data_IF_624532880917
#
_entry.id   IF_624532880917
#
_cell.length_a   1.000
_cell.length_b   1.000
_cell.length_c   1.000
_cell.angle_alpha   90.00
_cell.angle_beta   90.00
_cell.angle_gamma   90.00
#
_symmetry.space_group_name_H-M   'P 1'
#
loop_
_entity.id
_entity.type
_entity.pdbx_description
1 polymer ?
#
# COMPACT_ATOMS: atom_id res chain seq x y z
N UNK A 1 26.66 62.30 34.01
CA UNK A 1 25.54 61.41 34.50
C UNK A 1 24.54 62.00 33.87
N UNK A 2 23.73 60.92 33.42
CA UNK A 2 23.85 59.63 32.88
C UNK A 2 22.69 59.23 31.53
N UNK A 3 22.86 58.52 30.95
CA UNK A 3 22.07 57.50 30.28
C UNK A 3 21.06 57.72 29.05
N UNK A 4 21.73 57.84 27.70
CA UNK A 4 20.58 57.34 26.77
C UNK A 4 19.90 56.50 27.17
N UNK A 5 18.78 56.29 27.05
CA UNK A 5 18.09 54.69 26.78
C UNK A 5 17.21 54.94 25.04
N UNK A 6 17.95 53.70 24.58
CA UNK A 6 17.14 53.42 23.50
C UNK A 6 16.12 53.12 23.77
N UNK A 7 15.38 52.88 22.94
CA UNK A 7 13.73 52.49 22.71
C UNK A 7 13.53 51.74 21.30
N UNK A 8 13.33 50.54 21.25
CA UNK A 8 13.42 49.82 19.62
C UNK A 8 12.10 49.92 19.28
N UNK A 9 12.41 49.92 18.16
CA UNK A 9 11.07 49.73 17.52
C UNK A 9 10.42 48.84 17.25
N UNK A 10 9.34 48.88 17.74
CA UNK A 10 7.90 47.99 17.93
C UNK A 10 7.73 47.93 16.14
N UNK A 11 7.95 46.49 15.27
CA UNK A 11 7.40 46.37 14.29
C UNK A 11 5.97 45.86 14.52
N UNK A 12 5.15 46.03 13.88
CA UNK A 12 3.46 45.94 13.67
C UNK A 12 4.01 44.55 12.38
N UNK A 13 3.41 43.84 12.38
CA UNK A 13 2.69 42.68 11.37
C UNK A 13 1.87 42.09 11.74
N UNK A 14 0.90 42.58 11.36
CA UNK A 14 -0.93 41.85 11.60
C UNK A 14 -0.41 41.08 10.08
N UNK A 15 -0.29 39.85 10.39
CA UNK A 15 -0.47 39.18 9.14
C UNK A 15 -2.13 38.63 9.09
N UNK A 16 -2.82 38.20 8.33
CA UNK A 16 -4.00 38.04 8.25
C UNK A 16 -4.78 37.07 8.92
N UNK A 17 -5.18 37.26 9.95
CA UNK A 17 -5.90 36.75 10.86
C UNK A 17 -6.56 35.75 10.41
N UNK A 18 -6.95 34.15 10.35
CA UNK A 18 -7.91 32.86 10.33
C UNK A 18 -8.81 33.57 9.61
N UNK A 19 -8.52 33.03 8.01
CA UNK A 19 -9.66 32.79 7.53
C UNK A 19 -10.39 31.29 8.45
N UNK A 20 -11.87 31.26 8.62
CA UNK A 20 -12.49 30.31 9.35
C UNK A 20 -12.57 29.22 8.50
N UNK A 21 -11.72 28.37 9.50
CA UNK A 21 -11.34 27.22 8.50
C UNK A 21 -13.07 26.39 8.83
N UNK A 22 -13.13 25.37 7.77
CA UNK A 22 -14.37 24.78 7.63
C UNK A 22 -14.42 23.37 8.96
N UNK A 23 -15.49 22.91 9.37
CA UNK A 23 -15.56 22.21 10.30
C UNK A 23 -14.61 21.08 10.68
N UNK A 24 -13.70 20.51 9.80
CA UNK A 24 -12.52 20.14 10.45
C UNK A 24 -11.58 19.78 11.40
N UNK A 25 -11.03 18.68 11.44
CA UNK A 25 -10.07 18.09 12.40
C UNK A 25 -8.96 19.31 12.62
N UNK A 26 -8.24 20.30 13.56
CA UNK A 26 -7.17 21.06 13.46
C UNK A 26 -5.67 20.32 12.85
N UNK A 27 -5.02 21.01 12.30
CA UNK A 27 -3.66 20.82 11.83
C UNK A 27 -2.78 21.91 12.88
N UNK A 28 -2.22 21.58 13.27
CA UNK A 28 -1.41 22.02 13.98
C UNK A 28 0.08 22.47 13.72
N UNK A 29 0.45 21.84 12.87
CA UNK A 29 2.33 21.95 12.96
C UNK A 29 2.06 22.94 12.07
N UNK A 30 3.32 23.72 12.63
CA UNK A 30 4.01 25.04 11.84
C UNK A 30 4.53 25.00 10.42
N UNK A 31 4.88 23.46 10.33
CA UNK A 31 5.59 23.32 8.91
C UNK A 31 4.67 22.82 7.57
N UNK A 32 3.57 23.40 7.89
CA UNK A 32 2.93 22.69 6.92
C UNK A 32 2.19 23.96 5.99
N UNK A 33 2.48 23.49 4.62
CA UNK A 33 1.81 24.48 3.57
C UNK A 33 0.70 24.92 3.56
N UNK A 34 0.18 25.91 2.37
CA UNK A 34 -1.08 26.48 2.34
C UNK A 34 -1.25 25.00 1.37
N UNK A 35 -0.90 24.35 0.73
CA UNK A 35 -1.28 23.41 -0.22
C UNK A 35 -1.63 22.19 1.02
N UNK A 36 -0.41 22.05 1.14
CA UNK A 36 -0.68 20.65 2.64
C UNK A 36 -2.13 21.26 3.41
N UNK A 37 -2.13 22.55 3.88
CA UNK A 37 -3.40 22.44 4.86
C UNK A 37 -4.63 22.40 3.92
N UNK A 38 -4.56 22.54 3.17
CA UNK A 38 -6.17 22.46 2.19
C UNK A 38 -6.14 21.00 1.14
N UNK A 39 -5.05 20.20 0.90
CA UNK A 39 -5.48 18.81 1.11
C UNK A 39 -5.86 18.04 2.52
N UNK A 40 -5.46 18.73 3.73
CA UNK A 40 -5.99 18.62 4.58
C UNK A 40 -7.66 18.55 5.42
N UNK A 41 -7.61 19.54 4.54
CA UNK A 41 -9.42 19.95 4.63
C UNK A 41 -10.36 19.16 3.86
N UNK A 42 -9.49 18.37 3.10
CA UNK A 42 -10.09 17.43 2.34
C UNK A 42 -10.91 16.22 3.09
N UNK A 43 -10.26 15.80 4.04
CA UNK A 43 -10.33 14.70 4.60
C UNK A 43 -12.15 14.30 4.90
N UNK A 44 -12.64 13.79 4.43
CA UNK A 44 -13.98 13.01 4.65
C UNK A 44 -14.10 11.41 4.97
N UNK A 45 -15.09 11.54 5.79
CA UNK A 45 -15.59 10.07 6.19
C UNK A 45 -16.52 9.44 5.33
N UNK A 46 -15.86 7.92 4.63
CA UNK A 46 -16.76 7.48 3.51
C UNK A 46 -17.63 6.31 3.79
N UNK A 47 -17.27 5.88 4.95
CA UNK A 47 -17.94 4.37 5.20
C UNK A 47 -18.48 5.21 6.81
N UNK A 48 -19.58 4.59 7.37
CA UNK A 48 -20.74 5.13 8.25
C UNK A 48 -19.32 4.45 9.56
N UNK A 49 -18.99 4.34 9.68
CA UNK A 49 -18.39 3.78 10.72
C UNK A 49 -17.21 4.13 11.52
N UNK A 50 -16.62 4.73 10.09
CA UNK A 50 -15.31 5.60 9.96
C UNK A 50 -13.80 5.20 10.18
N UNK A 51 -14.22 3.59 9.65
CA UNK A 51 -12.99 3.07 9.03
C UNK A 51 -11.95 3.16 7.62
N UNK A 52 -12.65 4.05 7.34
CA UNK A 52 -12.66 4.86 5.34
C UNK A 52 -12.68 6.23 5.61
N UNK A 53 -11.71 6.64 5.06
CA UNK A 53 -11.92 8.47 4.35
C UNK A 53 -11.38 8.94 3.19
N UNK A 54 -11.56 9.56 2.57
CA UNK A 54 -11.06 10.14 1.67
C UNK A 54 -9.87 11.69 1.61
N UNK A 55 -8.66 11.66 0.98
CA UNK A 55 -7.90 12.78 0.81
C UNK A 55 -7.81 13.07 -0.33
N UNK A 56 -7.99 14.25 -0.74
CA UNK A 56 -6.97 15.15 -2.16
C UNK A 56 -5.46 15.28 -1.69
N UNK A 57 -4.38 14.90 -2.25
CA UNK A 57 -3.06 14.99 -2.24
C UNK A 57 -2.53 15.69 -3.71
N UNK A 58 -2.55 17.35 -3.41
CA UNK A 58 -2.49 18.31 -4.58
C UNK A 58 -1.46 19.17 -4.64
N UNK A 59 -0.42 18.92 -3.41
CA UNK A 59 1.26 19.59 -2.71
C UNK A 59 2.00 18.51 -3.51
N UNK A 60 3.39 19.38 -3.59
CA UNK A 60 4.26 18.83 -4.30
C UNK A 60 5.01 17.93 -2.67
N UNK A 61 4.96 16.89 -2.56
CA UNK A 61 5.92 15.68 -2.11
C UNK A 61 7.37 15.67 -1.86
N UNK A 62 7.26 15.64 -3.77
CA UNK A 62 8.95 15.35 -4.00
C UNK A 62 10.07 16.32 -3.52
N UNK A 63 9.51 17.62 -3.86
CA UNK A 63 10.22 19.30 -3.64
C UNK A 63 10.52 19.23 -1.95
N UNK A 64 9.62 18.78 -1.55
CA UNK A 64 9.48 19.22 -0.32
C UNK A 64 10.68 18.74 1.27
N UNK A 65 11.61 19.58 1.45
CA UNK A 65 12.66 19.60 2.26
C UNK A 65 12.35 18.39 3.64
N UNK A 66 11.06 19.43 4.04
CA UNK A 66 10.91 18.44 5.31
C UNK A 66 10.56 17.22 5.35
N UNK A 67 9.68 17.06 3.83
CA UNK A 67 9.08 15.59 4.02
C UNK A 67 10.23 14.73 3.58
N UNK A 68 10.92 15.57 2.74
CA UNK A 68 12.42 14.45 2.52
C UNK A 68 12.87 14.34 3.78
N UNK A 69 12.74 15.09 4.72
CA UNK A 69 13.72 14.40 6.29
C UNK A 69 12.83 13.58 6.69
N UNK A 70 11.78 13.73 6.47
CA UNK A 70 10.86 12.45 7.43
C UNK A 70 10.15 11.61 6.60
N UNK A 71 10.39 11.09 5.31
CA UNK A 71 10.97 10.19 4.68
C UNK A 71 11.91 8.97 5.14
N UNK A 72 13.06 9.42 5.28
CA UNK A 72 14.25 8.65 6.10
C UNK A 72 13.34 7.79 7.43
N UNK A 73 12.75 8.06 7.97
CA UNK A 73 11.94 7.99 9.21
C UNK A 73 10.75 6.64 9.20
N UNK A 74 9.71 7.32 7.88
CA UNK A 74 8.36 6.51 7.28
C UNK A 74 8.59 5.21 6.75
N UNK A 75 8.02 3.87 7.02
CA UNK A 75 8.23 3.42 5.72
C UNK A 75 7.82 1.67 6.38
N UNK A 76 6.89 2.06 7.33
CA UNK A 76 6.56 1.31 8.29
C UNK A 76 5.61 0.31 7.59
N UNK A 77 4.94 -1.06 7.79
CA UNK A 77 4.20 -1.96 7.52
C UNK A 77 4.32 -3.23 8.45
N UNK A 78 3.43 -4.01 8.38
CA UNK A 78 3.63 -5.31 9.19
C UNK A 78 2.01 -6.14 8.43
N UNK A 79 2.01 -5.63 7.49
CA UNK A 79 0.85 -6.48 7.22
C UNK A 79 0.87 -7.71 6.38
N UNK A 80 -0.42 -8.26 6.91
CA UNK A 80 -0.66 -9.92 6.30
C UNK A 80 -1.31 -9.53 4.75
N UNK A 81 -1.09 -10.37 3.56
CA UNK A 81 -1.88 -9.75 2.52
C UNK A 81 -1.83 -10.85 1.34
N UNK A 82 -2.90 -11.16 0.81
CA UNK A 82 -3.01 -11.68 -0.81
C UNK A 82 -3.56 -11.19 -2.03
N UNK A 83 -3.07 -11.36 -3.15
CA UNK A 83 -3.56 -10.53 -4.15
C UNK A 83 -4.06 -11.74 -5.24
N UNK A 84 -4.11 -11.14 -6.66
CA UNK A 84 -4.27 -11.77 -7.87
C UNK A 84 -4.86 -11.14 -8.83
N UNK A 85 -3.86 -11.22 -9.73
CA UNK A 85 -5.23 -10.57 -10.96
C UNK A 85 -5.97 -11.43 -12.26
N UNK A 86 -7.04 -10.88 -12.45
CA UNK A 86 -7.85 -11.68 -13.49
C UNK A 86 -8.24 -10.31 -14.78
N UNK A 87 -8.67 -10.69 -16.03
CA UNK A 87 -9.54 -9.89 -16.71
C UNK A 87 -10.69 -9.83 -16.35
N UNK A 88 -11.52 -8.29 -16.66
CA UNK A 88 -13.32 -8.46 -16.65
C UNK A 88 -13.60 -9.36 -17.62
N UNK A 89 -15.12 -9.60 -17.09
CA UNK A 89 -15.85 -10.95 -18.43
C UNK A 89 -15.61 -10.37 -20.02
N UNK A 90 -15.61 -9.08 -20.50
CA UNK A 90 -15.35 -9.12 -21.67
C UNK A 90 -14.11 -8.87 -21.98
N UNK A 91 -12.99 -9.18 -21.43
CA UNK A 91 -11.58 -9.45 -21.23
C UNK A 91 -10.86 -7.83 -22.18
N UNK A 92 -11.68 -6.95 -21.64
CA UNK A 92 -11.15 -5.61 -22.26
C UNK A 92 -10.71 -4.83 -20.80
N UNK A 93 -10.74 -5.18 -19.87
CA UNK A 93 -9.95 -4.38 -18.51
C UNK A 93 -8.96 -5.45 -17.65
N UNK A 94 -8.42 -5.14 -17.11
CA UNK A 94 -7.83 -6.32 -15.84
C UNK A 94 -8.25 -5.61 -14.32
N UNK A 95 -8.86 -6.48 -14.21
CA UNK A 95 -8.97 -6.28 -12.37
C UNK A 95 -7.85 -6.94 -11.59
N UNK A 96 -7.09 -6.12 -10.70
CA UNK A 96 -6.38 -6.65 -9.42
C UNK A 96 -6.68 -6.30 -8.40
N UNK A 97 -7.23 -7.67 -7.58
CA UNK A 97 -8.08 -7.97 -6.03
C UNK A 97 -6.97 -8.16 -5.55
N UNK A 98 -7.13 -7.31 -4.42
CA UNK A 98 -6.63 -7.62 -3.11
C UNK A 98 -6.78 -7.63 -1.60
N UNK A 99 -6.65 -7.99 -0.45
CA UNK A 99 -6.92 -8.44 0.56
C UNK A 99 -5.59 -7.50 1.76
N UNK A 100 -6.28 -6.40 2.39
CA UNK A 100 -5.00 -6.06 3.50
C UNK A 100 -5.29 -6.94 4.70
N UNK A 101 -4.24 -6.93 5.42
CA UNK A 101 -4.63 -8.26 6.84
C UNK A 101 -3.67 -7.42 7.71
N UNK A 102 -4.08 -6.54 8.47
CA UNK A 102 -3.10 -6.03 9.69
C UNK A 102 -4.20 -6.08 11.24
N UNK A 103 -3.47 -6.38 12.35
CA UNK A 103 -4.79 -6.48 13.42
C UNK A 103 -3.85 -5.46 14.13
N UNK A 104 -4.46 -4.40 14.08
CA UNK A 104 -4.13 -2.86 14.61
C UNK A 104 -4.83 -3.25 16.00
N UNK A 105 -3.73 -2.77 17.23
CA UNK A 105 -4.06 -2.89 18.19
C UNK A 105 -3.55 -1.80 19.20
N UNK A 106 -4.57 -1.13 20.08
CA UNK A 106 -4.25 -0.40 21.29
C UNK A 106 -3.76 -0.73 22.42
N UNK A 107 -2.77 0.19 22.99
CA UNK A 107 -2.36 -0.83 24.05
C UNK A 107 -3.12 -1.58 25.54
N UNK A 108 -4.49 -1.13 25.17
CA UNK A 108 -5.50 -2.06 26.33
C UNK A 108 -6.15 -3.33 25.11
N UNK A 109 -5.56 -3.67 24.08
CA UNK A 109 -6.02 -4.54 23.72
C UNK A 109 -7.55 -4.61 22.14
N UNK A 110 -7.73 -3.27 22.15
CA UNK A 110 -8.96 -2.95 21.07
C UNK A 110 -8.45 -2.58 20.18
N UNK A 111 -9.21 -3.08 18.83
CA UNK A 111 -9.06 -2.61 17.83
C UNK A 111 -9.17 -1.30 17.41
N UNK A 112 -7.54 -0.58 16.60
CA UNK A 112 -7.79 0.15 15.95
C UNK A 112 -7.39 0.07 14.66
N UNK A 113 -6.88 1.27 13.76
CA UNK A 113 -6.51 1.74 12.33
C UNK A 113 -8.03 2.06 11.68
N UNK A 114 -7.89 2.55 10.40
CA UNK A 114 -8.21 2.79 9.67
C UNK A 114 -7.77 3.54 8.58
N UNK A 115 -8.27 3.59 7.32
CA UNK A 115 -7.48 3.53 5.76
C UNK A 115 -7.75 4.75 5.27
N UNK A 116 -7.20 5.40 4.15
CA UNK A 116 -7.05 6.86 3.62
C UNK A 116 -7.37 6.40 2.59
N UNK A 117 -8.17 6.16 1.59
CA UNK A 117 -7.67 6.79 -0.02
C UNK A 117 -7.68 7.72 -0.38
N UNK A 118 -6.57 7.82 -0.97
CA UNK A 118 -5.52 9.42 -1.51
C UNK A 118 -5.83 9.68 -3.16
N UNK A 119 -5.97 11.06 -3.43
CA UNK A 119 -6.28 10.93 -4.62
C UNK A 119 -4.54 11.46 -5.02
N UNK A 120 -3.63 10.76 -5.19
CA UNK A 120 -2.48 12.05 -5.98
C UNK A 120 -2.61 12.58 -6.85
N UNK A 121 -2.18 13.61 -7.59
CA UNK A 121 -1.62 14.58 -8.58
C UNK A 121 -0.63 15.20 -8.66
N UNK A 122 0.56 14.81 -8.46
CA UNK A 122 1.69 15.41 -8.23
C UNK A 122 2.16 15.85 -9.73
N UNK A 123 2.55 17.46 -9.91
CA UNK A 123 3.63 17.76 -11.04
C UNK A 123 4.25 16.90 -11.90
N UNK A 124 3.56 17.16 -13.04
CA UNK A 124 4.86 16.00 -14.19
C UNK A 124 4.79 14.48 -14.06
N UNK A 125 3.80 14.49 -12.67
CA UNK A 125 3.44 12.58 -12.46
C UNK A 125 2.43 11.98 -12.90
N UNK A 126 2.31 10.42 -12.79
CA UNK A 126 0.92 10.28 -13.31
C UNK A 126 -0.42 10.60 -11.92
N UNK A 127 -1.52 10.30 -12.29
CA UNK A 127 -2.57 11.15 -10.83
C UNK A 127 -2.57 9.16 -11.04
N UNK A 128 -2.98 9.11 -9.26
CA UNK A 128 -3.55 7.97 -8.92
C UNK A 128 -4.53 8.15 -7.62
N UNK A 129 -5.37 7.16 -7.57
CA UNK A 129 -5.66 6.45 -6.22
C UNK A 129 -5.06 5.34 -5.91
N UNK A 130 -5.08 5.99 -4.49
CA UNK A 130 -4.11 4.70 -4.08
C UNK A 130 -4.53 4.74 -1.90
N UNK A 131 -4.37 3.37 -1.53
CA UNK A 131 -5.19 3.28 -0.52
C UNK A 131 -3.94 3.40 0.38
N UNK A 132 -4.16 4.00 1.92
CA UNK A 132 -2.89 4.15 2.53
C UNK A 132 -3.60 3.83 4.38
N UNK A 133 -2.40 2.85 5.10
CA UNK A 133 -3.20 2.66 6.46
C UNK A 133 -2.57 3.80 7.13
N UNK A 134 -3.70 4.57 7.59
CA UNK A 134 -3.05 5.93 8.74
C UNK A 134 -2.55 5.23 10.16
N UNK A 135 -2.57 4.24 10.72
CA UNK A 135 -2.66 3.51 11.27
C UNK A 135 -0.80 3.93 11.36
N UNK A 136 0.07 3.40 10.78
CA UNK A 136 1.63 4.04 10.28
C UNK A 136 2.29 5.12 10.75
N UNK A 137 1.44 6.18 10.42
CA UNK A 137 1.53 7.65 11.18
C UNK A 137 1.73 7.63 12.53
N UNK A 138 0.76 6.90 13.23
CA UNK A 138 0.82 7.16 14.73
C UNK A 138 0.95 5.58 15.74
N UNK A 139 1.52 4.88 14.44
CA UNK A 139 1.77 3.46 15.44
C UNK A 139 2.21 3.46 16.73
N UNK A 140 3.06 4.27 17.38
CA UNK A 140 3.39 4.59 18.46
C UNK A 140 2.82 5.13 19.86
N UNK A 141 1.30 5.58 19.08
CA UNK A 141 0.57 5.81 19.79
C UNK A 141 -0.93 5.44 19.78
N UNK A 142 -1.03 4.24 18.29
CA UNK A 142 -2.36 3.83 18.20
C UNK A 142 -3.38 4.49 18.61
N UNK A 143 -3.68 5.95 18.45
CA UNK A 143 -4.53 6.41 18.58
C UNK A 143 -5.47 6.72 17.42
N UNK A 144 -4.94 6.90 15.89
CA UNK A 144 -5.70 6.59 14.79
C UNK A 144 -6.85 5.46 14.96
N UNK A 145 -8.10 5.58 14.82
CA UNK A 145 -9.28 4.44 15.24
C UNK A 145 -10.44 4.96 14.59
N UNK A 146 -11.89 4.36 14.67
CA UNK A 146 -13.02 4.52 14.14
C UNK A 146 -12.81 6.03 14.16
N UNK A 147 -13.55 6.90 13.46
CA UNK A 147 -13.74 7.86 13.66
C UNK A 147 -13.02 9.10 13.65
N UNK A 148 -11.96 8.80 14.03
CA UNK A 148 -11.24 9.79 14.70
C UNK A 148 -10.79 11.32 13.80
N UNK A 149 -10.48 11.10 12.56
CA UNK A 149 -10.07 11.72 11.69
C UNK A 149 -11.11 13.01 11.34
N UNK A 150 -12.24 13.00 11.66
CA UNK A 150 -13.60 13.64 11.80
C UNK A 150 -14.34 14.21 13.09
N UNK A 151 -13.45 14.17 13.96
CA UNK A 151 -14.42 13.87 15.68
C UNK A 151 -13.96 15.72 15.99
N UNK A 152 -13.55 16.29 15.34
CA UNK A 152 -13.13 18.32 15.23
C UNK A 152 -11.64 17.90 16.78
N UNK A 153 -10.86 17.40 16.56
CA UNK A 153 -10.13 17.43 18.12
C UNK A 153 -8.96 16.80 17.47
N UNK A 154 -8.54 15.91 17.02
CA UNK A 154 -7.62 15.03 16.70
C UNK A 154 -6.32 16.06 15.78
N UNK A 155 -5.48 15.98 16.05
CA UNK A 155 -4.11 16.84 15.29
C UNK A 155 -3.67 15.57 13.94
N UNK A 156 -4.22 15.90 12.82
CA UNK A 156 -4.25 15.22 11.66
C UNK A 156 -3.19 15.43 10.24
N UNK A 157 -2.80 16.70 10.90
CA UNK A 157 -1.16 17.57 10.62
C UNK A 157 -0.01 16.20 9.98
N UNK A 158 -0.25 15.01 10.21
CA UNK A 158 0.52 13.86 9.82
C UNK A 158 0.03 13.26 8.63
N UNK A 159 -0.95 13.17 8.10
CA UNK A 159 -1.76 12.65 7.07
C UNK A 159 -1.19 13.41 6.02
N UNK A 160 -0.51 14.24 5.49
CA UNK A 160 0.16 14.66 4.68
C UNK A 160 1.47 13.81 3.98
N UNK A 161 1.79 12.59 5.18
CA UNK A 161 3.02 11.38 4.75
C UNK A 161 2.23 10.27 3.75
N UNK A 162 0.48 10.55 4.19
CA UNK A 162 0.02 9.17 3.29
C UNK A 162 0.57 8.63 1.97
N UNK A 163 0.57 9.52 1.78
CA UNK A 163 1.39 9.35 0.07
C UNK A 163 2.87 8.24 0.18
N UNK A 164 3.31 8.12 1.16
CA UNK A 164 4.49 7.75 1.66
C UNK A 164 4.34 6.02 2.57
N UNK A 165 3.24 6.46 3.25
CA UNK A 165 2.42 5.00 3.59
C UNK A 165 1.40 4.20 3.28
N UNK A 166 1.44 4.26 1.59
CA UNK A 166 0.56 3.76 0.62
C UNK A 166 0.76 2.23 0.95
N UNK A 167 0.05 1.31 0.87
CA UNK A 167 -0.30 -0.02 0.86
C UNK A 167 -0.12 -0.81 -0.73
N UNK A 168 -1.38 -0.13 -1.41
CA UNK A 168 -1.89 -0.41 -2.77
C UNK A 168 -2.07 0.38 -3.56
N UNK A 169 -2.72 0.68 -4.60
CA UNK A 169 -3.24 1.64 -5.91
C UNK A 169 -3.20 1.54 -7.11
N UNK A 170 -3.86 2.65 -7.97
CA UNK A 170 -3.79 2.23 -9.00
C UNK A 170 -3.80 3.75 -9.99
N UNK A 171 -2.59 3.77 -11.12
CA UNK A 171 -2.69 4.94 -11.42
C UNK A 171 -2.86 5.42 -13.13
N UNK A 172 -3.23 6.25 -13.66
CA UNK A 172 -3.78 6.83 -14.48
C UNK A 172 -3.71 6.00 -15.65
N UNK A 173 -2.57 5.03 -15.87
CA UNK A 173 -2.01 4.07 -16.32
C UNK A 173 -2.87 2.87 -16.76
N UNK A 174 -2.71 2.80 -15.15
CA UNK A 174 -3.99 1.30 -15.33
C UNK A 174 -2.95 0.26 -14.40
N UNK A 175 -1.74 0.83 -14.15
CA UNK A 175 -1.16 -0.09 -13.86
C UNK A 175 -1.53 0.15 -11.93
N UNK A 176 -1.20 -0.90 -11.57
CA UNK A 176 -1.42 -1.80 -9.87
C UNK A 176 -0.53 -2.23 -9.26
N UNK A 177 -0.40 -1.56 -7.93
CA UNK A 177 1.03 -2.03 -7.00
C UNK A 177 0.06 -2.38 -5.51
N UNK A 178 0.47 -3.28 -4.62
CA UNK A 178 0.62 -3.69 -3.71
C UNK A 178 1.61 -4.15 -2.88
N UNK A 179 1.76 -3.69 -1.90
CA UNK A 179 3.07 -4.02 -0.91
C UNK A 179 2.11 -5.04 0.04
N UNK A 180 3.14 -6.40 0.29
CA UNK A 180 2.62 -7.56 1.43
C UNK A 180 4.40 -7.78 2.13
N UNK A 181 3.54 -8.19 3.26
CA UNK A 181 4.82 -8.70 4.22
C UNK A 181 5.62 -10.09 3.66
N UNK A 182 6.35 -10.03 3.52
CA UNK A 182 7.33 -10.64 3.39
C UNK A 182 8.55 -11.28 4.67
N UNK A 183 8.57 -12.65 5.41
CA UNK A 183 9.03 -12.63 6.25
C UNK A 183 10.80 -13.03 5.75
N UNK A 184 11.42 -12.66 6.54
CA UNK A 184 13.25 -13.62 6.46
C UNK A 184 13.17 -14.53 6.77
N UNK A 185 13.80 -15.54 5.66
CA UNK A 185 13.67 -16.95 6.02
C UNK A 185 14.62 -16.89 6.85
N UNK A 186 14.90 -18.56 7.33
CA UNK A 186 16.32 -18.74 8.35
C UNK A 186 17.34 -18.75 7.52
N UNK A 187 18.38 -17.83 8.02
CA UNK A 187 19.74 -17.36 7.69
C UNK A 187 19.62 -16.70 6.68
N UNK A 188 18.55 -15.57 6.25
CA UNK A 188 18.60 -14.50 5.58
C UNK A 188 18.59 -13.61 6.34
N UNK A 189 18.98 -12.08 6.12
CA UNK A 189 18.73 -11.12 6.80
C UNK A 189 17.97 -10.19 5.95
N UNK A 190 16.78 -9.15 6.50
CA UNK A 190 15.89 -8.18 5.76
C UNK A 190 17.10 -7.36 4.67
N UNK A 191 16.58 -6.55 3.98
CA UNK A 191 17.28 -6.10 2.62
C UNK A 191 17.97 -4.90 3.20
N UNK A 192 19.12 -4.71 3.02
CA UNK A 192 19.95 -3.26 3.21
C UNK A 192 20.98 -2.70 2.47
N UNK A 193 20.59 -2.71 0.90
CA UNK A 193 21.57 -2.63 0.36
C UNK A 193 22.01 -1.29 -0.15
N UNK A 194 23.56 -0.98 -0.30
CA UNK A 194 24.36 -0.13 -0.08
C UNK A 194 25.36 0.20 -1.59
N UNK A 195 24.70 0.43 -2.39
CA UNK A 195 25.00 0.21 -3.95
C UNK A 195 25.51 1.95 -3.79
N UNK A 196 27.21 1.90 -4.44
CA UNK A 196 27.47 3.23 -4.44
C UNK A 196 26.27 4.56 -5.29
N UNK A 197 26.11 5.50 -5.04
CA UNK A 197 25.29 6.08 -6.34
C UNK A 197 23.98 6.12 -5.92
N UNK A 198 23.23 5.24 -5.87
CA UNK A 198 21.82 5.41 -5.55
C UNK A 198 21.56 5.67 -4.04
N UNK A 199 19.80 6.08 -4.22
CA UNK A 199 18.93 6.64 -2.85
C UNK A 199 18.75 5.17 -2.30
N UNK A 200 19.16 5.35 -1.39
CA UNK A 200 18.11 4.30 -0.16
C UNK A 200 16.93 4.88 0.32
N UNK A 201 16.10 3.81 -0.12
CA UNK A 201 14.28 4.23 0.45
C UNK A 201 13.79 2.79 0.79
N UNK A 202 12.45 2.84 1.33
CA UNK A 202 11.65 1.45 1.83
C UNK A 202 11.06 1.32 0.46
N UNK A 203 10.61 0.14 0.76
CA UNK A 203 9.66 -0.18 -0.26
C UNK A 203 8.24 0.44 -0.37
N UNK A 204 7.56 1.17 0.64
CA UNK A 204 6.12 1.93 0.01
C UNK A 204 6.36 3.12 -0.49
N UNK A 205 8.08 3.80 0.27
CA UNK A 205 8.43 5.01 -1.15
C UNK A 205 8.62 4.68 -2.57
N UNK A 206 8.82 3.15 -2.50
CA UNK A 206 8.93 2.56 -3.72
C UNK A 206 7.72 2.65 -4.84
N UNK A 207 6.81 1.75 -3.33
CA UNK A 207 5.36 2.09 -3.82
C UNK A 207 5.03 3.11 -4.84
N UNK A 208 4.82 4.04 -3.74
CA UNK A 208 4.39 5.62 -4.56
C UNK A 208 5.08 5.98 -5.42
N UNK A 209 6.42 5.47 -5.81
CA UNK A 209 6.95 5.84 -6.93
C UNK A 209 6.65 5.76 -8.60
N UNK A 210 6.53 4.49 -7.62
CA UNK A 210 5.98 3.23 -9.49
C UNK A 210 4.78 3.52 -9.47
N UNK A 211 3.85 4.24 -8.70
CA UNK A 211 2.17 5.07 -9.20
C UNK A 211 2.65 6.17 -9.95
N UNK A 212 3.57 6.56 -9.57
CA UNK A 212 3.63 8.08 -10.01
C UNK A 212 4.17 8.17 -11.42
N UNK A 213 5.41 7.12 -11.75
CA UNK A 213 5.91 7.17 -12.32
C UNK A 213 6.37 6.23 -13.83
N UNK A 214 5.22 4.99 -13.36
CA UNK A 214 5.49 3.76 -14.25
C UNK A 214 3.93 3.24 -14.83
N UNK A 215 3.67 3.13 -16.09
CA UNK A 215 2.78 2.65 -16.87
C UNK A 215 2.53 1.14 -16.97
N UNK A 216 3.89 0.32 -17.17
CA UNK A 216 3.84 -1.03 -17.11
C UNK A 216 5.26 -1.48 -16.11
N UNK A 217 4.54 -2.89 -16.00
CA UNK A 217 5.94 -4.01 -15.03
C UNK A 217 7.24 -3.73 -15.65
N UNK A 218 7.76 -3.40 -16.60
CA UNK A 218 9.11 -3.13 -17.11
C UNK A 218 9.39 -2.32 -16.67
N UNK A 219 8.69 -1.11 -16.58
CA UNK A 219 9.09 0.15 -16.31
C UNK A 219 8.78 -0.42 -14.64
N UNK A 220 8.40 -0.35 -13.69
CA UNK A 220 8.32 -0.86 -12.32
C UNK A 220 9.73 -1.34 -11.62
N UNK A 221 10.09 -2.59 -12.57
CA UNK A 221 11.26 -3.75 -12.25
C UNK A 221 12.20 -3.00 -12.77
N UNK A 222 12.35 -1.70 -13.69
CA UNK A 222 13.60 -0.68 -14.01
C UNK A 222 14.32 0.45 -13.04
N UNK A 223 12.70 0.58 -12.40
CA UNK A 223 12.84 1.80 -11.27
C UNK A 223 13.13 1.37 -10.03
N UNK A 224 12.56 -0.15 -9.71
CA UNK A 224 13.08 -1.02 -8.55
C UNK A 224 14.66 -1.05 -8.48
N UNK A 225 15.55 -1.60 -9.78
CA UNK A 225 16.94 -1.75 -9.89
C UNK A 225 17.68 -0.15 -9.75
N UNK A 226 16.70 1.12 -9.77
CA UNK A 226 17.95 2.43 -9.46
C UNK A 226 17.72 2.56 -8.30
N UNK A 227 17.33 2.39 -7.13
CA UNK A 227 16.91 2.41 -6.12
C UNK A 227 18.00 1.44 -5.21
N UNK A 228 18.50 1.58 -4.08
CA UNK A 228 18.91 0.83 -2.55
C UNK A 228 16.98 0.71 -1.82
N UNK A 229 17.10 -0.51 -1.79
CA UNK A 229 16.47 -1.24 -0.74
C UNK A 229 16.57 -1.15 0.64
N UNK A 230 15.79 -0.78 1.50
CA UNK A 230 16.63 -0.76 2.87
C UNK A 230 14.87 -1.28 3.55
N UNK A 231 15.13 -2.79 4.26
CA UNK A 231 13.78 -2.77 4.82
C UNK A 231 13.94 -2.26 6.14
N UNK A 232 12.73 -2.34 6.85
CA UNK A 232 12.22 -1.46 7.98
C UNK A 232 11.84 -2.47 9.34
N UNK A 233 12.87 -2.36 10.41
CA UNK A 233 12.73 -2.95 11.39
C UNK A 233 12.84 -4.11 11.07
N UNK A 234 13.66 -4.05 10.66
CA UNK A 234 14.07 -5.66 9.78
C UNK A 234 12.91 -6.71 9.26
N UNK A 235 12.25 -6.41 8.70
CA UNK A 235 11.24 -6.68 7.95
C UNK A 235 11.11 -6.48 6.64
N UNK A 236 10.91 -7.34 5.69
CA UNK A 236 10.76 -7.70 4.44
C UNK A 236 9.16 -7.60 3.60
N UNK A 237 9.47 -6.74 2.62
CA UNK A 237 8.14 -7.05 1.56
C UNK A 237 8.53 -7.24 0.28
N UNK A 238 7.19 -7.95 -0.37
CA UNK A 238 7.33 -7.90 -1.79
C UNK A 238 6.37 -6.38 -2.27
N UNK A 239 7.06 -6.73 -3.71
CA UNK A 239 5.76 -5.46 -4.44
C UNK A 239 5.38 -6.40 -5.27
N UNK A 240 4.27 -6.26 -5.26
CA UNK A 240 2.82 -7.01 -6.56
C UNK A 240 2.59 -5.92 -7.49
N UNK A 241 3.06 -5.89 -8.60
CA UNK A 241 2.87 -5.12 -9.67
C UNK A 241 2.02 -5.60 -10.93
N UNK A 242 1.01 -4.76 -11.64
CA UNK A 242 0.24 -5.27 -12.36
C UNK A 242 -0.02 -4.21 -13.61
N UNK A 243 0.00 -4.33 -14.32
CA UNK A 243 -0.29 -3.39 -15.56
C UNK A 243 -1.55 -3.43 -16.49
N UNK A 244 -1.95 -2.67 -17.32
CA UNK A 244 -3.20 -2.26 -18.11
C UNK A 244 -3.42 -3.68 -19.07
N UNK A 245 -1.85 -4.19 -19.15
CA UNK A 245 -2.12 -5.39 -20.46
C UNK A 245 -2.34 -6.70 -19.80
N UNK A 246 -2.42 -6.82 -18.59
CA UNK A 246 -2.46 -7.85 -17.26
C UNK A 246 -1.23 -8.48 -17.44
N UNK A 247 -0.24 -7.92 -17.93
CA UNK A 247 1.42 -7.98 -17.36
C UNK A 247 1.61 -8.21 -15.76
N UNK A 248 1.81 -9.18 -14.61
CA UNK A 248 2.24 -8.98 -13.52
C UNK A 248 3.56 -9.67 -13.09
N UNK A 249 4.20 -9.47 -12.02
CA UNK A 249 5.26 -9.99 -11.62
C UNK A 249 5.10 -9.10 -10.04
N UNK A 250 6.08 -9.96 -9.20
CA UNK A 250 6.59 -9.42 -7.99
C UNK A 250 8.15 -9.50 -7.86
N UNK A 251 8.45 -8.05 -7.21
CA UNK A 251 9.48 -7.77 -7.15
C UNK A 251 10.09 -7.92 -5.47
N UNK A 252 11.21 -9.10 -5.45
CA UNK A 252 11.54 -8.82 -4.05
C UNK A 252 12.82 -8.77 -4.31
N UNK A 253 13.78 -8.33 -2.93
CA UNK A 253 15.04 -8.59 -2.29
C UNK A 253 15.79 -8.98 -1.92
N UNK A 254 15.72 -11.07 -2.58
CA UNK A 254 16.68 -11.38 -2.17
C UNK A 254 18.06 -11.53 -1.68
N UNK A 255 18.70 -11.94 -0.59
CA UNK A 255 19.80 -11.64 -0.24
C UNK A 255 20.41 -10.16 -1.10
N UNK A 256 19.65 -9.27 -0.92
CA UNK A 256 19.76 -7.65 -1.52
C UNK A 256 20.01 -7.78 -3.17
N UNK A 257 19.38 -8.93 -3.60
CA UNK A 257 19.35 -8.39 -5.20
C UNK A 257 18.02 -8.61 -5.39
N UNK A 258 17.49 -7.55 -6.48
CA UNK A 258 16.47 -7.45 -6.84
C UNK A 258 16.17 -9.08 -7.55
N UNK A 259 14.90 -9.88 -7.34
CA UNK A 259 14.49 -11.27 -8.19
C UNK A 259 13.18 -10.24 -8.38
N UNK A 260 12.58 -11.01 -9.74
CA UNK A 260 11.43 -10.35 -10.18
C UNK A 260 10.88 -11.92 -10.56
N UNK A 261 9.74 -12.17 -9.80
CA UNK A 261 8.83 -13.52 -10.27
C UNK A 261 7.46 -12.71 -11.63
N UNK A 262 7.39 -13.70 -12.67
CA UNK A 262 6.34 -13.61 -12.82
C UNK A 262 5.07 -14.62 -11.99
N UNK A 263 4.54 -14.42 -12.06
CA UNK A 263 3.13 -14.54 -10.53
C UNK A 263 1.88 -13.63 -11.46
N UNK A 264 0.64 -14.55 -11.31
CA UNK A 264 -0.70 -13.89 -11.71
C UNK A 264 -1.26 -13.83 -10.34
N UNK A 265 -1.04 -14.46 -9.24
CA UNK A 265 -2.00 -14.56 -7.45
C UNK A 265 -0.42 -14.77 -6.69
N UNK A 266 -0.73 -14.01 -5.44
CA UNK A 266 0.31 -14.08 -4.63
C UNK A 266 -0.58 -13.70 -3.20
N UNK A 267 0.20 -14.20 -2.12
CA UNK A 267 0.24 -13.82 -0.92
C UNK A 267 1.40 -13.77 0.00
N UNK A 268 1.55 -13.42 1.47
CA UNK A 268 2.54 -13.17 1.84
C UNK A 268 4.23 -14.05 1.88
N UNK A 269 4.18 -15.01 2.02
CA UNK A 269 5.23 -15.81 1.66
C UNK A 269 5.19 -16.73 0.53
N UNK A 270 3.82 -16.47 -0.16
CA UNK A 270 3.81 -17.44 -1.38
C UNK A 270 3.40 -16.90 -3.14
N UNK A 271 4.20 -16.88 -3.69
CA UNK A 271 3.98 -16.89 -5.06
C UNK A 271 2.97 -17.85 -5.29
N UNK A 272 2.60 -17.76 -6.64
CA UNK A 272 1.57 -18.82 -6.98
C UNK A 272 2.11 -20.00 -7.27
N UNK A 273 3.05 -20.20 -7.31
CA UNK A 273 4.11 -21.67 -7.38
C UNK A 273 5.13 -20.92 -5.59
N UNK A 274 5.52 -22.44 -5.11
CA UNK A 274 6.31 -22.36 -4.37
C UNK A 274 7.43 -21.31 -4.38
N UNK A 275 7.39 -20.04 -3.73
CA UNK A 275 8.36 -19.22 -3.68
C UNK A 275 9.52 -20.27 -3.79
N UNK A 276 10.52 -19.66 -4.67
CA UNK A 276 11.68 -19.76 -5.39
C UNK A 276 12.81 -20.20 -4.44
N UNK A 277 12.22 -21.62 -4.28
CA UNK A 277 12.99 -22.78 -3.90
C UNK A 277 14.84 -22.95 -4.75
N UNK A 278 15.19 -22.00 -5.14
CA UNK A 278 16.24 -22.14 -6.05
C UNK A 278 17.57 -21.12 -5.62
N UNK A 279 18.11 -21.48 -4.46
CA UNK A 279 19.73 -21.63 -4.06
C UNK A 279 20.24 -20.93 -5.35
N UNK A 280 20.78 -19.85 -4.90
CA UNK A 280 21.86 -18.89 -5.79
C UNK A 280 23.19 -19.74 -5.93
N UNK A 281 23.29 -20.88 -6.31
CA UNK A 281 24.27 -21.44 -6.20
C UNK A 281 25.40 -20.39 -7.41
N UNK A 282 26.72 -20.00 -6.76
CA UNK A 282 27.70 -19.54 -7.77
C UNK A 282 26.87 -17.98 -8.00
N UNK A 283 26.14 -17.44 -7.40
CA UNK A 283 25.45 -15.99 -8.27
C UNK A 283 24.33 -16.42 -9.04
N UNK A 284 24.05 -17.60 -9.44
CA UNK A 284 23.26 -17.70 -10.60
C UNK A 284 21.65 -18.44 -9.73
N UNK A 285 20.64 -17.62 -10.18
CA UNK A 285 19.31 -18.26 -9.99
C UNK A 285 18.95 -19.52 -11.01
N UNK A 286 18.84 -20.90 -10.06
CA UNK A 286 18.86 -22.14 -10.32
C UNK A 286 17.09 -22.15 -10.59
N UNK A 287 16.39 -21.79 -11.34
CA UNK A 287 15.00 -21.99 -11.57
C UNK A 287 14.29 -23.47 -11.25
N UNK A 288 13.23 -23.74 -10.50
CA UNK A 288 12.14 -24.54 -10.58
C UNK A 288 10.79 -24.06 -10.07
N UNK A 289 10.21 -23.16 -10.67
CA UNK A 289 8.97 -22.85 -10.20
C UNK A 289 8.06 -23.50 -9.92
N UNK A 290 7.92 -24.49 -8.81
CA UNK A 290 6.98 -25.54 -8.15
C UNK A 290 5.76 -25.22 -7.65
N UNK A 291 4.74 -25.63 -8.77
CA UNK A 291 3.18 -25.29 -8.49
C UNK A 291 2.45 -25.63 -7.36
N UNK A 292 1.59 -25.10 -6.71
CA UNK A 292 1.41 -25.44 -5.33
C UNK A 292 0.32 -26.46 -5.25
N UNK A 293 0.45 -27.55 -4.08
CA UNK A 293 -0.09 -28.97 -4.12
C UNK A 293 -1.12 -28.74 -3.53
N UNK A 294 -2.57 -28.59 -3.83
CA UNK A 294 -3.72 -28.93 -2.80
C UNK A 294 -4.42 -30.00 -2.13
N UNK A 295 -2.94 -30.62 -1.84
CA UNK A 295 -3.13 -32.03 -0.96
C UNK A 295 -2.18 -31.70 0.00
N UNK A 296 -1.50 -31.06 0.41
CA UNK A 296 -0.16 -31.35 1.68
C UNK A 296 -1.43 -30.74 3.09
N UNK A 297 -0.98 -31.98 4.02
CA UNK A 297 -1.62 -31.41 5.17
C UNK A 297 -0.93 -31.27 6.13
N UNK A 298 0.33 -30.88 6.16
CA UNK A 298 0.98 -30.62 7.12
C UNK A 298 2.10 -29.49 6.54
N UNK A 299 2.56 -27.68 6.68
CA UNK A 299 2.81 -26.91 6.77
C UNK A 299 4.30 -27.32 6.31
N UNK A 300 4.95 -27.39 5.12
CA UNK A 300 6.07 -27.68 4.75
C UNK A 300 7.85 -26.98 5.36
N UNK A 301 7.17 -25.85 5.51
CA UNK A 301 7.90 -24.99 6.14
C UNK A 301 7.66 -23.83 7.15
N UNK A 302 6.32 -24.25 7.76
CA UNK A 302 6.03 -23.85 9.08
C UNK A 302 5.70 -22.27 8.66
N UNK A 303 5.20 -21.30 7.80
CA UNK A 303 5.10 -20.31 7.23
C UNK A 303 3.37 -19.86 7.64
N UNK A 304 2.35 -20.67 8.60
CA UNK A 304 1.56 -20.15 8.89
C UNK A 304 -0.06 -20.14 7.26
N UNK A 305 -0.98 -19.32 8.07
CA UNK A 305 -2.14 -19.53 7.08
C UNK A 305 -2.01 -18.86 5.74
N UNK A 306 -0.95 -18.20 5.15
CA UNK A 306 -0.74 -17.66 3.89
C UNK A 306 -0.78 -18.54 2.66
N UNK A 307 -0.64 -19.85 3.04
CA UNK A 307 -0.46 -21.19 1.97
C UNK A 307 -1.82 -21.56 1.58
N UNK A 308 -2.65 -21.76 2.77
CA UNK A 308 -4.14 -22.04 3.02
C UNK A 308 -5.40 -20.71 1.83
N UNK A 309 -5.05 -19.74 1.95
CA UNK A 309 -5.47 -18.46 1.11
C UNK A 309 -5.15 -18.24 -0.13
N UNK A 310 -3.63 -18.71 -0.34
CA UNK A 310 -3.29 -18.40 -1.37
C UNK A 310 -3.91 -19.60 -2.95
N UNK A 311 -3.80 -20.75 -2.11
CA UNK A 311 -4.32 -22.18 -2.71
C UNK A 311 -5.51 -22.18 -2.81
N UNK A 312 -5.98 -21.53 -2.01
CA UNK A 312 -7.57 -21.55 -2.39
C UNK A 312 -7.91 -19.83 -3.15
N UNK A 313 -7.27 -19.04 -3.53
CA UNK A 313 -7.04 -18.05 -4.60
C UNK A 313 -7.08 -18.81 -5.94
N UNK A 314 -6.12 -19.53 -6.31
CA UNK A 314 -5.42 -20.12 -7.06
C UNK A 314 -6.42 -21.31 -7.70
N UNK A 315 -7.17 -22.03 -6.84
CA UNK A 315 -7.89 -22.91 -7.48
C UNK A 315 -9.45 -22.52 -7.62
N UNK A 316 -9.83 -21.18 -7.29
CA UNK A 316 -10.88 -20.19 -7.62
C UNK A 316 -10.97 -19.61 -8.93
N UNK A 317 -9.29 -19.40 -8.83
CA UNK A 317 -9.13 -18.92 -10.53
C UNK A 317 -9.28 -19.44 -11.46
N UNK A 318 -9.19 -21.03 -11.27
CA UNK A 318 -8.51 -22.68 -12.03
C UNK A 318 -10.42 -22.29 -12.58
N UNK A 319 -11.13 -21.92 -11.99
CA UNK A 319 -12.48 -22.51 -11.97
C UNK A 319 -13.22 -21.31 -13.17
N UNK A 320 -12.83 -20.68 -13.43
CA UNK A 320 -12.39 -19.00 -14.17
C UNK A 320 -11.68 -19.00 -14.97
N UNK A 321 -10.84 -19.67 -15.67
CA UNK A 321 -10.13 -20.17 -17.22
C UNK A 321 -10.61 -19.67 -18.36
N UNK A 322 -10.32 -18.73 -19.07
CA UNK A 322 -10.54 -18.65 -20.49
C UNK A 322 -10.01 -19.48 -21.12
N UNK A 323 -10.91 -20.37 -21.85
CA UNK A 323 -9.95 -21.62 -22.83
C UNK A 323 -10.51 -20.76 -24.45
N UNK A 324 -10.99 -19.51 -24.34
CA UNK A 324 -10.50 -19.38 -25.80
C UNK A 324 -9.10 -18.78 -25.75
N UNK A 325 -8.71 -18.39 -25.12
CA UNK A 325 -7.67 -17.07 -24.86
C UNK A 325 -6.56 -17.95 -24.35
N UNK A 326 -4.91 -17.52 -25.60
CA UNK A 326 -4.19 -18.10 -25.67
C UNK A 326 -3.04 -18.46 -24.38
N UNK A 327 -3.29 -17.15 -23.19
CA UNK A 327 -2.68 -17.33 -22.28
C UNK A 327 -3.28 -17.73 -21.08
N UNK A 328 -4.53 -18.14 -21.44
CA UNK A 328 -5.32 -18.84 -20.67
C UNK A 328 -5.52 -18.22 -19.67
N UNK A 329 -5.65 -16.80 -19.22
CA UNK A 329 -5.95 -16.14 -18.00
C UNK A 329 -7.52 -16.21 -17.34
N UNK A 330 -7.50 -16.26 -16.44
CA UNK A 330 -8.87 -15.85 -16.01
C UNK A 330 -9.71 -14.75 -16.06
N UNK A 331 -11.12 -14.90 -16.34
CA UNK A 331 -12.35 -13.91 -16.45
C UNK A 331 -13.27 -13.88 -15.52
N UNK A 332 -13.47 -12.64 -15.01
CA UNK A 332 -14.70 -12.73 -14.04
C UNK A 332 -15.33 -11.06 -13.77
N UNK A 333 -16.29 -10.87 -13.52
CA UNK A 333 -16.80 -10.12 -12.63
C UNK A 333 -16.14 -9.16 -11.72
N UNK A 334 -15.97 -8.31 -11.33
CA UNK A 334 -15.46 -7.27 -10.23
C UNK A 334 -16.36 -8.55 -8.56
N UNK A 335 -17.55 -8.49 -8.99
CA UNK A 335 -18.27 -9.33 -7.67
C UNK A 335 -17.34 -10.81 -7.19
N UNK A 336 -17.47 -11.54 -8.75
CA UNK A 336 -16.75 -12.64 -8.78
C UNK A 336 -15.35 -12.53 -8.29
N UNK A 337 -14.47 -11.46 -8.26
CA UNK A 337 -13.21 -11.38 -7.75
C UNK A 337 -13.08 -10.86 -6.28
N UNK A 338 -14.41 -9.97 -5.79
CA UNK A 338 -14.41 -10.06 -4.72
C UNK A 338 -15.18 -10.70 -3.80
N UNK A 339 -15.49 -12.34 -4.43
CA UNK A 339 -15.90 -13.03 -3.44
C UNK A 339 -14.50 -14.13 -3.42
N UNK A 340 -14.19 -14.33 -4.31
CA UNK A 340 -12.33 -14.81 -3.99
C UNK A 340 -12.02 -14.18 -3.12
N UNK A 341 -11.75 -12.88 -2.85
CA UNK A 341 -10.97 -12.49 -2.14
C UNK A 341 -11.36 -12.82 -0.29
N UNK A 342 -13.12 -12.81 0.06
CA UNK A 342 -13.63 -13.17 0.97
C UNK A 342 -13.45 -14.60 1.49
N UNK A 343 -12.96 -15.76 0.34
CA UNK A 343 -12.71 -17.06 1.28
C UNK A 343 -10.94 -16.61 1.44
N UNK A 344 -9.95 -15.86 0.97
CA UNK A 344 -9.25 -15.42 1.90
C UNK A 344 -8.76 -14.82 2.97
N UNK A 345 -9.86 -14.75 3.18
CA UNK A 345 -10.07 -12.95 4.44
C UNK A 345 -9.73 -13.47 5.69
N UNK A 346 -9.45 -12.74 6.34
CA UNK A 346 -8.90 -13.21 7.55
C UNK A 346 -10.11 -12.80 9.01
N UNK A 347 -10.61 -13.17 9.98
CA UNK A 347 -10.80 -12.97 11.32
C UNK A 347 -9.85 -12.42 12.55
N UNK A 348 -10.20 -11.27 12.81
CA UNK A 348 -9.19 -10.86 14.01
C UNK A 348 -8.80 -11.80 14.96
N UNK A 349 -7.18 -12.59 14.78
CA UNK A 349 -6.54 -13.35 15.91
C UNK A 349 -5.42 -12.90 16.96
N UNK A 350 -4.67 -13.85 17.19
CA UNK A 350 -3.18 -13.06 17.66
C UNK A 350 -2.36 -13.02 16.97
N UNK A 351 -1.71 -12.99 15.40
CA UNK A 351 -1.12 -13.02 14.93
C UNK A 351 -1.23 -11.28 14.30
N UNK A 352 0.19 -11.09 13.90
CA UNK A 352 -0.15 -9.61 13.50
C UNK A 352 -0.85 -9.13 12.19
N UNK A 353 -0.87 -10.48 11.49
CA UNK A 353 -1.03 -10.57 9.79
C UNK A 353 -2.92 -11.06 9.64
N UNK A 354 -2.87 -11.01 11.15
CA UNK A 354 -4.57 -11.62 11.33
C UNK A 354 -5.56 -10.30 10.46
N UNK A 355 -6.76 -10.43 10.60
CA UNK A 355 -7.70 -9.06 10.48
C UNK A 355 -7.61 -8.62 9.27
N UNK A 356 -8.79 -9.34 8.20
CA UNK A 356 -8.96 -8.20 7.06
C UNK A 356 -9.30 -6.98 7.32
N UNK A 357 -8.31 -5.67 6.90
CA UNK A 357 -8.81 -4.51 6.91
C UNK A 357 -9.53 -4.07 6.47
N UNK A 358 -9.64 -4.24 4.82
CA UNK A 358 -10.31 -3.99 3.81
C UNK A 358 -10.17 -5.58 2.59
N UNK A 359 -10.91 -5.27 1.75
CA UNK A 359 -10.60 -6.57 0.17
C UNK A 359 -11.19 -4.97 -0.58
N UNK A 360 -9.95 -5.13 -1.56
CA UNK A 360 -10.27 -4.33 -2.96
C UNK A 360 -10.16 -4.72 -4.38
N UNK A 361 -10.86 -4.46 -5.21
CA UNK A 361 -10.69 -4.97 -6.66
C UNK A 361 -10.37 -3.30 -7.65
N UNK A 362 -9.54 -3.34 -8.41
CA UNK A 362 -8.96 -2.45 -8.89
C UNK A 362 -9.14 -2.89 -10.01
N UNK A 363 -9.77 -1.77 -10.95
CA UNK A 363 -10.65 -1.81 -12.57
C UNK A 363 -9.35 -0.97 -13.43
N UNK A 364 -8.20 -1.11 -14.32
CA UNK A 364 -7.76 -0.72 -15.32
C UNK A 364 -8.26 -0.08 -16.18
N UNK A 365 -9.29 -0.12 -16.33
CA UNK A 365 -10.35 0.39 -17.70
C UNK A 365 -11.03 1.72 -17.05
N UNK A 366 -11.63 1.48 -15.99
CA UNK A 366 -12.68 3.02 -15.14
C UNK A 366 -11.56 3.18 -14.09
N UNK A 367 -9.90 2.51 -14.09
CA UNK A 367 -9.18 4.25 -13.10
C UNK A 367 -10.13 3.82 -11.36
N UNK A 368 -10.14 2.78 -10.72
CA UNK A 368 -11.16 2.49 -9.80
C UNK A 368 -10.69 1.62 -8.84
N UNK A 369 -11.23 1.71 -7.43
CA UNK A 369 -10.89 0.83 -6.23
C UNK A 369 -12.23 0.80 -6.49
N UNK A 370 -12.79 -0.53 -5.84
CA UNK A 370 -14.19 -0.90 -5.38
C UNK A 370 -13.98 -1.87 -3.90
N UNK A 371 -13.60 -1.09 -3.01
CA UNK A 371 -13.81 -1.46 -1.08
C UNK A 371 -14.67 -1.97 -0.10
N UNK A 372 -14.36 -2.91 0.46
CA UNK A 372 -15.39 -3.44 1.57
C UNK A 372 -14.48 -3.51 2.40
N UNK A 373 -15.09 -2.72 3.59
CA UNK A 373 -14.37 -2.92 5.09
C UNK A 373 -14.63 -3.88 5.76
N UNK A 374 -14.12 -4.26 6.68
CA UNK A 374 -14.25 -5.24 7.45
C UNK A 374 -14.69 -6.34 7.33
N UNK A 375 -14.22 -7.08 6.17
CA UNK A 375 -15.28 -8.50 5.53
C UNK A 375 -16.36 -8.31 5.45
N UNK A 376 -17.60 -6.57 5.75
CA UNK A 376 -18.49 -6.21 5.04
C UNK A 376 -19.06 -6.70 3.66
N UNK A 377 -19.10 -7.58 3.10
CA UNK A 377 -19.20 -7.53 1.56
C UNK A 377 -20.18 -7.20 0.85
N UNK A 378 -21.08 -6.61 2.17
CA UNK A 378 -22.89 -6.04 1.82
C UNK A 378 -22.69 -4.34 1.59
N UNK A 379 -21.49 -3.77 2.53
CA UNK A 379 -21.59 -2.46 2.09
C UNK A 379 -20.50 -2.13 1.02
N UNK A 380 -20.25 -1.25 0.12
CA UNK A 380 -19.27 -1.40 -0.94
C UNK A 380 -19.12 0.19 -1.25
N UNK A 381 -18.17 0.62 -1.05
CA UNK A 381 -17.14 1.73 -2.02
C UNK A 381 -16.53 1.70 -2.91
N UNK A 382 -17.01 2.43 -3.80
CA UNK A 382 -16.06 2.85 -5.30
C UNK A 382 -15.29 4.25 -4.93
N UNK A 383 -14.17 4.17 -5.07
CA UNK A 383 -13.25 5.03 -5.31
C UNK A 383 -12.39 5.17 -6.71
N UNK A 384 -13.02 6.52 -7.39
CA UNK A 384 -11.99 6.66 -8.82
C UNK A 384 -11.39 7.99 -9.07
N UNK A 385 -10.74 7.57 -9.61
CA UNK A 385 -9.58 8.63 -10.44
C UNK A 385 -10.10 9.86 -10.55
N UNK A 386 -11.56 10.10 -11.38
CA UNK A 386 -12.06 11.06 -11.53
C UNK A 386 -12.79 12.04 -10.90
#
# INVERSE_FOLDING_TARGET
MDKKTETAPSSGSTGPSGADRGPGNPHSFEWLTDDMSASLDTVHRVDKEGFLYEMDCSYDYYGNPHITSLMEKFGVYDAGCSAFVTFNETGDSVLTARNYDYRHTDAAGGYTGLNVAIHCAPDGRYRSVAIADAYWLDSDNATFSAGVLDDGRTDTSMLVMLPYVCVDGINEKGLTVSILKLDVKEGESSVDQKDAGKISIGHSVLTRYILDGCATVDEAVAMAGDYNIKGVFGMDFHIFVTDSTGASAVLEWRYNKLCVTKVDAVSNFYSGFDDAEDYYKNGVLMENVVRLENSVKEYKYGFGHGYHRLTGIVSALERYIDFSREDRAAKMTGEQAMRILSVAAQDPGTEATSMTQYSAVYDSKTLSATVCMHQDYGSVFRITLD
#
